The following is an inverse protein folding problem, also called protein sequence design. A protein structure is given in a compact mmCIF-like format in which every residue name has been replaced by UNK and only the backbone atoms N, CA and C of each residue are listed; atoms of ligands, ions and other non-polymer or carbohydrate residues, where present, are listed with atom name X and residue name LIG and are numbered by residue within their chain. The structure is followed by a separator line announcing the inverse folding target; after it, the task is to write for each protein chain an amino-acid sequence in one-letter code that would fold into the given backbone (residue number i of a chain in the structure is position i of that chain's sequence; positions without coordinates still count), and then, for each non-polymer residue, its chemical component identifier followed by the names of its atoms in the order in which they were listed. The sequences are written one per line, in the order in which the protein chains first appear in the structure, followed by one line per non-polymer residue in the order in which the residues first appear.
data_IF_750680208807
#
_entry.id   IF_750680208807
#
_cell.length_a   1.000
_cell.length_b   1.000
_cell.length_c   1.000
_cell.angle_alpha   90.00
_cell.angle_beta   90.00
_cell.angle_gamma   90.00
#
_symmetry.space_group_name_H-M   'P 1'
#
loop_
_entity.id
_entity.type
_entity.pdbx_description
1 polymer ?
#
# COMPACT_ATOMS: atom_id res chain seq x y z
N UNK A 1 -11.87 -18.09 4.77
CA UNK A 1 -10.53 -17.57 4.09
C UNK A 1 -10.05 -18.68 4.14
N UNK A 2 -8.78 -18.99 3.35
CA UNK A 2 -8.40 -19.68 3.10
C UNK A 2 -7.04 -19.61 3.12
N UNK A 3 -5.59 -19.95 4.32
CA UNK A 3 -4.84 -19.29 4.65
C UNK A 3 -4.00 -20.60 4.23
N UNK A 4 -2.43 -20.40 3.36
CA UNK A 4 -1.76 -21.62 3.05
C UNK A 4 -0.98 -21.13 3.96
N UNK A 5 0.08 -22.31 4.48
CA UNK A 5 1.30 -22.51 5.02
C UNK A 5 2.06 -23.41 4.90
N UNK A 6 3.51 -23.36 4.18
CA UNK A 6 4.26 -24.44 3.74
C UNK A 6 4.98 -24.68 4.84
N UNK A 7 5.25 -26.04 5.04
CA UNK A 7 6.08 -26.33 6.54
C UNK A 7 7.54 -26.66 5.95
N UNK A 8 8.26 -26.94 6.52
CA UNK A 8 9.99 -26.91 6.22
C UNK A 8 10.66 -26.00 5.37
N UNK A 9 10.20 -24.93 4.84
CA UNK A 9 11.03 -23.78 4.18
C UNK A 9 11.53 -22.91 5.18
N UNK A 10 13.52 -23.11 4.40
CA UNK A 10 14.19 -22.23 4.84
C UNK A 10 13.38 -20.59 4.55
N UNK A 11 14.26 -19.84 5.59
CA UNK A 11 14.10 -18.85 5.24
C UNK A 11 14.51 -17.43 3.97
N UNK A 12 15.24 -18.56 3.36
CA UNK A 12 15.68 -18.23 1.83
C UNK A 12 14.64 -17.99 0.78
N UNK A 13 14.44 -19.76 1.02
CA UNK A 13 13.49 -20.41 0.00
C UNK A 13 12.41 -19.42 0.04
N UNK A 14 11.19 -18.98 1.06
CA UNK A 14 10.43 -18.67 1.17
C UNK A 14 10.37 -16.80 0.57
N UNK A 15 11.30 -16.56 0.57
CA UNK A 15 11.17 -14.94 -0.58
C UNK A 15 11.28 -15.42 -2.13
N UNK A 16 11.30 -16.69 -2.68
CA UNK A 16 11.37 -17.44 -4.08
C UNK A 16 10.28 -18.29 -4.34
N UNK A 17 9.05 -18.59 -3.26
CA UNK A 17 8.77 -19.47 -3.34
C UNK A 17 7.01 -19.53 -4.34
N UNK A 18 6.61 -20.18 -4.72
CA UNK A 18 5.22 -19.80 -5.54
C UNK A 18 4.29 -19.73 -4.11
N UNK A 19 4.60 -19.45 -2.98
CA UNK A 19 3.43 -18.83 -1.86
C UNK A 19 3.35 -17.55 -1.80
N UNK A 20 4.75 -17.34 -1.83
CA UNK A 20 5.37 -15.89 -1.91
C UNK A 20 4.35 -14.52 -2.67
N UNK A 21 4.64 -15.27 -4.39
CA UNK A 21 4.09 -14.64 -5.07
C UNK A 21 2.54 -14.80 -5.04
N UNK A 22 1.95 -15.75 -4.52
CA UNK A 22 0.86 -16.25 -4.06
C UNK A 22 0.36 -15.04 -3.10
N UNK A 23 0.89 -14.90 -2.41
CA UNK A 23 0.86 -13.99 -1.72
C UNK A 23 0.67 -12.19 -2.49
N UNK A 24 1.69 -11.97 -2.47
CA UNK A 24 2.18 -10.83 -3.65
C UNK A 24 0.45 -10.19 -4.66
N UNK A 25 0.28 -11.60 -5.18
CA UNK A 25 -1.27 -11.12 -5.99
C UNK A 25 -2.38 -11.00 -5.32
N UNK A 26 -2.38 -12.29 -4.07
CA UNK A 26 -3.44 -11.62 -3.21
C UNK A 26 -3.66 -10.69 -2.61
N UNK A 27 -2.48 -10.02 -2.58
CA UNK A 27 -2.73 -8.67 -1.93
C UNK A 27 -3.20 -7.66 -2.75
N UNK A 28 -2.54 -7.70 -4.02
CA UNK A 28 -2.53 -6.69 -5.01
C UNK A 28 -4.53 -6.69 -5.06
N UNK A 29 -4.81 -7.59 -5.30
CA UNK A 29 -6.16 -7.98 -5.33
C UNK A 29 -6.92 -7.78 -4.65
N UNK A 30 -6.75 -8.24 -3.12
CA UNK A 30 -7.35 -7.06 -2.50
C UNK A 30 -7.53 -5.93 -2.18
N UNK A 31 -6.08 -4.85 -2.55
CA UNK A 31 -5.89 -3.83 -1.88
C UNK A 31 -7.80 -2.92 -3.52
N UNK A 32 -7.31 -3.56 -4.40
CA UNK A 32 -9.14 -2.83 -5.65
C UNK A 32 -10.07 -3.30 -4.61
N UNK A 33 -10.37 -4.69 -4.37
CA UNK A 33 -11.42 -4.76 -3.67
C UNK A 33 -11.69 -4.33 -2.60
N UNK A 34 -11.15 -3.89 -1.48
CA UNK A 34 -11.11 -2.96 -0.24
C UNK A 34 -11.92 -1.64 -0.29
N UNK A 35 -12.21 -1.03 -1.60
CA UNK A 35 -13.06 0.18 -1.50
C UNK A 35 -14.31 -0.47 -1.68
N UNK A 36 -14.61 -1.42 -2.36
CA UNK A 36 -16.20 -2.20 -2.78
C UNK A 36 -16.43 -3.00 -1.80
N UNK A 37 -16.10 -4.48 -1.69
CA UNK A 37 -16.29 -5.30 -0.78
C UNK A 37 -16.30 -5.47 0.33
N UNK A 38 -15.03 -4.89 0.84
CA UNK A 38 -14.77 -4.49 2.21
C UNK A 38 -14.85 -3.12 2.62
N UNK A 39 -15.80 -2.42 2.40
CA UNK A 39 -16.26 -0.87 3.09
C UNK A 39 -17.01 -1.21 4.59
N UNK A 40 -17.49 -1.97 5.05
CA UNK A 40 -17.64 -2.47 6.31
C UNK A 40 -16.92 -3.06 7.46
N UNK A 41 -15.73 -3.07 6.69
CA UNK A 41 -14.92 -3.78 7.83
C UNK A 41 -13.85 -2.52 8.46
N UNK A 42 -13.44 -3.24 9.61
CA UNK A 42 -12.81 -2.29 10.28
C UNK A 42 -11.11 -2.20 9.59
N UNK A 43 -10.28 -1.09 9.62
CA UNK A 43 -9.44 -0.83 9.06
C UNK A 43 -7.97 -1.37 9.70
N UNK A 44 -8.31 -2.58 10.96
CA UNK A 44 -7.14 -3.01 12.07
C UNK A 44 -7.24 -3.79 10.72
N UNK A 45 -8.58 -4.70 10.67
CA UNK A 45 -8.93 -5.79 9.56
C UNK A 45 -8.03 -5.88 8.13
N UNK A 46 -8.53 -4.45 7.61
CA UNK A 46 -7.90 -4.41 6.61
C UNK A 46 -6.47 -4.62 6.75
N UNK A 47 -5.67 -3.51 7.46
CA UNK A 47 -4.01 -3.69 7.75
C UNK A 47 -3.67 -5.06 7.75
N UNK A 48 -4.18 -5.95 8.52
CA UNK A 48 -3.99 -7.25 9.50
C UNK A 48 -3.73 -7.96 7.75
N UNK A 49 -4.84 -7.82 6.64
CA UNK A 49 -4.87 -8.50 5.32
C UNK A 49 -3.66 -8.16 4.82
N UNK A 50 -3.40 -7.16 4.36
CA UNK A 50 -2.43 -6.44 3.35
C UNK A 50 -1.03 -6.38 3.87
N UNK A 51 -1.09 -6.79 5.45
CA UNK A 51 0.06 -6.63 6.49
C UNK A 51 0.99 -8.43 6.53
N UNK A 52 2.14 -8.40 6.15
CA UNK A 52 2.81 -9.84 6.33
C UNK A 52 4.31 -10.03 6.43
N UNK A 53 5.09 -10.09 7.49
CA UNK A 53 6.11 -10.24 7.80
C UNK A 53 7.13 -11.14 7.52
N UNK A 54 6.14 -12.21 6.71
CA UNK A 54 7.57 -13.63 6.29
C UNK A 54 7.42 -13.32 5.05
N UNK A 55 6.82 -12.66 4.29
CA UNK A 55 6.98 -12.82 2.92
C UNK A 55 7.62 -11.48 2.29
N UNK A 56 8.55 -10.96 2.41
CA UNK A 56 9.72 -9.67 1.65
C UNK A 56 9.84 -10.01 0.38
N UNK A 57 9.38 -9.70 -0.88
CA UNK A 57 10.03 -9.25 -2.09
C UNK A 57 10.73 -7.99 -2.11
N UNK A 58 11.88 -7.99 -2.52
CA UNK A 58 12.91 -7.33 -2.36
C UNK A 58 12.63 -6.37 -3.95
N UNK A 59 11.40 -5.30 -4.24
CA UNK A 59 11.44 -4.85 -5.32
C UNK A 59 12.15 -4.00 -5.51
N UNK A 60 12.48 -3.49 -6.92
CA UNK A 60 13.10 -2.06 -7.51
C UNK A 60 12.21 -0.99 -7.02
N UNK A 61 13.24 -0.03 -6.58
CA UNK A 61 12.69 1.12 -5.73
C UNK A 61 11.94 1.53 -7.30
N UNK A 62 10.91 2.33 -6.97
CA UNK A 62 10.00 3.17 -7.59
C UNK A 62 10.84 4.08 -8.64
N UNK A 63 10.75 3.89 -10.08
CA UNK A 63 11.30 4.56 -11.15
C UNK A 63 10.83 6.19 -11.05
N UNK A 64 11.84 6.98 -11.43
CA UNK A 64 11.58 8.35 -12.13
C UNK A 64 10.09 8.44 -12.83
N UNK A 65 10.17 7.53 -14.10
CA UNK A 65 9.12 7.11 -15.01
C UNK A 65 8.13 6.72 -14.23
N UNK A 66 8.01 5.53 -13.75
CA UNK A 66 6.88 5.36 -12.78
C UNK A 66 6.31 6.04 -11.65
N UNK A 67 6.93 7.03 -11.57
CA UNK A 67 6.39 7.59 -10.63
C UNK A 67 5.75 8.97 -11.61
N UNK A 68 6.04 9.35 -12.50
CA UNK A 68 5.51 10.46 -13.33
C UNK A 68 3.77 9.81 -14.62
N UNK A 69 3.83 8.21 -14.02
CA UNK A 69 2.94 7.64 -14.33
C UNK A 69 1.60 7.75 -13.79
N UNK A 70 1.75 7.93 -12.42
CA UNK A 70 0.82 7.80 -11.08
C UNK A 70 0.84 9.11 -10.66
N UNK A 71 1.62 9.97 -10.80
CA UNK A 71 1.27 11.73 -10.00
C UNK A 71 1.86 12.57 -11.53
N UNK A 72 1.40 13.85 -11.75
CA UNK A 72 1.89 14.44 -12.59
C UNK A 72 2.28 15.70 -11.70
N UNK A 73 3.15 16.60 -12.65
CA UNK A 73 4.42 17.58 -11.72
C UNK A 73 3.36 18.40 -10.72
N UNK A 74 1.97 18.88 -10.96
CA UNK A 74 1.51 19.55 -10.37
C UNK A 74 0.79 18.68 -8.82
N UNK A 75 0.69 17.39 -8.85
CA UNK A 75 0.22 16.69 -7.86
C UNK A 75 1.31 16.42 -6.99
N UNK A 76 2.92 16.70 -7.74
CA UNK A 76 4.31 16.94 -6.51
C UNK A 76 4.06 18.30 -5.70
N UNK A 77 3.43 19.05 -6.75
CA UNK A 77 3.68 20.86 -6.16
C UNK A 77 2.92 20.68 -5.24
N UNK A 78 1.38 20.44 -5.34
CA UNK A 78 0.47 20.51 -4.15
C UNK A 78 0.90 19.69 -2.82
N UNK A 79 1.79 18.39 -3.22
CA UNK A 79 2.37 17.81 -1.74
C UNK A 79 3.11 18.47 -1.26
N UNK A 80 4.17 19.22 -2.47
CA UNK A 80 5.41 20.48 -1.28
C UNK A 80 4.53 21.64 -0.56
N UNK A 81 3.63 22.26 -1.36
CA UNK A 81 2.80 23.23 -0.40
C UNK A 81 2.24 22.49 0.85
N UNK A 82 2.10 21.02 0.87
CA UNK A 82 1.54 20.53 1.72
C UNK A 82 2.11 20.28 3.09
N UNK A 83 3.59 20.18 2.77
CA UNK A 83 4.37 19.43 3.52
C UNK A 83 5.36 21.21 3.86
N UNK A 84 4.92 22.03 3.28
CA UNK A 84 5.76 23.74 4.03
C UNK A 84 4.40 24.44 4.58
N UNK A 85 3.19 23.70 4.58
CA UNK A 85 1.92 24.32 5.42
C UNK A 85 1.18 25.42 5.01
N UNK A 86 1.63 25.33 2.97
CA UNK A 86 1.02 26.32 2.63
C UNK A 86 -0.27 26.03 2.33
N UNK A 87 -0.86 24.76 1.95
CA UNK A 87 -2.31 24.64 1.57
C UNK A 87 -2.86 23.16 2.76
N UNK A 88 -4.35 23.33 2.76
CA UNK A 88 -4.65 22.66 3.50
C UNK A 88 -4.76 20.82 3.27
N UNK A 89 -5.20 20.06 4.16
CA UNK A 89 -5.10 18.70 3.93
C UNK A 89 -6.00 18.98 2.20
N UNK A 90 -7.29 18.91 2.43
CA UNK A 90 -8.39 18.73 1.56
C UNK A 90 -7.74 18.74 -0.36
N UNK A 91 -6.89 19.58 -0.21
CA UNK A 91 -6.00 20.31 -1.24
C UNK A 91 -5.53 18.75 -2.22
N UNK A 92 -4.59 17.85 -1.28
CA UNK A 92 -4.23 16.63 -1.76
C UNK A 92 -4.80 15.27 -1.23
N UNK A 93 -6.24 15.44 -0.70
CA UNK A 93 -6.86 14.07 -0.42
C UNK A 93 -7.27 13.47 -1.77
N UNK A 94 -7.04 13.80 -3.18
CA UNK A 94 -7.40 12.99 -4.22
C UNK A 94 -6.32 12.15 -4.69
N UNK A 95 -5.27 13.09 -4.21
CA UNK A 95 -3.96 11.96 -4.50
C UNK A 95 -2.99 10.75 -3.19
N UNK A 96 -4.09 10.90 -2.32
CA UNK A 96 -3.94 10.05 -1.03
C UNK A 96 -3.67 8.98 -1.77
N UNK A 97 -5.36 7.90 -2.15
CA UNK A 97 -5.42 6.93 -2.45
C UNK A 97 -4.30 6.63 -3.47
N UNK A 98 -3.41 7.41 -4.23
CA UNK A 98 -2.89 6.55 -5.47
C UNK A 98 -1.22 6.72 -4.58
N UNK A 99 -1.11 7.59 -3.30
CA UNK A 99 0.35 7.66 -2.88
C UNK A 99 0.05 5.64 -1.52
N UNK A 100 -1.03 5.76 -1.37
CA UNK A 100 -1.80 4.61 -0.26
C UNK A 100 -1.95 3.31 -0.95
N UNK A 101 -1.47 3.24 -2.41
CA UNK A 101 -1.22 2.17 -3.13
C UNK A 101 -0.07 1.97 -3.25
N UNK A 102 0.71 3.11 -3.30
CA UNK A 102 2.18 2.51 -3.93
C UNK A 102 2.72 2.62 -2.80
N UNK A 103 2.32 2.82 -1.61
CA UNK A 103 3.07 2.44 -0.28
C UNK A 103 2.65 1.23 0.27
N UNK A 104 1.54 0.81 -0.04
CA UNK A 104 1.00 -0.68 0.67
C UNK A 104 1.86 -1.45 -0.84
N UNK A 105 1.72 -0.82 -1.93
CA UNK A 105 2.82 -1.98 -3.20
C UNK A 105 3.95 -2.30 -2.70
N UNK A 106 4.61 -1.65 -2.05
CA UNK A 106 5.95 -1.40 -1.34
C UNK A 106 7.24 -0.56 -2.35
N UNK A 107 6.40 -0.05 -2.99
CA UNK A 107 7.05 0.43 -4.50
C UNK A 107 7.94 1.38 -3.45
N UNK A 108 7.57 2.21 -2.48
CA UNK A 108 8.42 3.42 -1.45
C UNK A 108 9.97 2.49 -0.97
N UNK A 109 10.49 2.94 -1.18
CA UNK A 109 11.53 2.11 -0.46
C UNK A 109 11.85 2.82 0.98
N UNK A 110 12.66 2.29 2.20
CA UNK A 110 12.88 3.21 3.24
C UNK A 110 11.87 3.46 4.26
N UNK A 111 10.41 3.86 3.83
CA UNK A 111 9.44 4.59 4.35
C UNK A 111 8.63 3.24 5.07
N UNK A 112 8.47 3.27 5.98
CA UNK A 112 7.76 2.75 7.01
C UNK A 112 6.89 3.47 7.44
N UNK A 113 5.78 3.37 7.94
CA UNK A 113 4.50 4.84 8.87
C UNK A 113 4.49 3.34 9.65
N UNK A 114 4.35 4.30 11.07
CA UNK A 114 3.97 4.01 12.07
C UNK A 114 2.64 3.31 12.26
N UNK A 115 2.44 2.19 13.27
CA UNK A 115 0.80 1.85 12.38
C UNK A 115 -0.49 2.34 12.51
N UNK A 116 -0.20 3.47 13.56
CA UNK A 116 -1.45 4.20 13.64
C UNK A 116 -1.74 5.18 12.36
N UNK A 117 -0.52 5.20 11.94
CA UNK A 117 -0.52 6.35 10.43
C UNK A 117 -1.12 5.63 9.23
N UNK A 118 -0.02 4.40 9.78
CA UNK A 118 -0.45 3.11 8.50
C UNK A 118 -2.24 2.80 8.11
N UNK A 119 -2.99 2.74 9.41
CA UNK A 119 -4.09 2.58 9.49
C UNK A 119 -4.56 4.18 8.79
N UNK A 120 -4.66 5.11 9.60
CA UNK A 120 -5.25 5.88 8.70
C UNK A 120 -4.67 6.38 7.02
N UNK A 121 -4.13 6.10 6.69
CA UNK A 121 -3.83 6.00 5.22
C UNK A 121 -4.43 4.52 4.18
N UNK A 122 -4.39 3.42 5.88
CA UNK A 122 -5.47 2.64 4.74
C UNK A 122 -7.11 3.21 5.02
N UNK A 123 -7.47 3.64 5.87
CA UNK A 123 -8.88 4.07 5.84
C UNK A 123 -9.07 5.34 5.14
N UNK A 124 -7.72 6.05 4.19
CA UNK A 124 -8.46 6.58 3.02
C UNK A 124 -8.64 5.98 1.68
N UNK A 125 -7.87 4.90 1.91
CA UNK A 125 -8.08 3.91 0.89
C UNK A 125 -9.46 2.93 0.85
N UNK A 126 -9.98 3.36 2.29
CA UNK A 126 -11.21 2.61 2.25
C UNK A 126 -12.41 3.61 1.84
N UNK A 127 -12.44 4.82 2.37
CA UNK A 127 -13.31 6.12 2.11
C UNK A 127 -13.19 6.58 1.08
N UNK A 128 -12.74 6.44 0.50
CA UNK A 128 -12.38 7.73 -0.70
C UNK A 128 -12.56 6.99 -2.40
N UNK A 129 -13.51 5.76 -2.24
CA UNK A 129 -13.83 5.29 -3.35
C UNK A 129 -15.36 5.62 -3.81
N UNK A 130 -15.97 6.55 -3.16
CA UNK A 130 -17.54 6.33 -3.56
C UNK A 130 -17.29 8.18 -3.48
#
# INVERSE_FOLDING_TARGET
MIMLKVLGEDKEARTQSWLADLWFDFRKRVMNLLPAAFKGFDCKFALNLLTNNIYKKTREALSMMELKLHCTPGDLQRLEEFVHHQCEAAFIVDILPTLAHLYFLRKIKDFKLKPVKAVSIASVLYCFSC
#
